data_IF_768400974637
#
_entry.id   IF_768400974637
#
_cell.length_a   1.000
_cell.length_b   1.000
_cell.length_c   1.000
_cell.angle_alpha   90.00
_cell.angle_beta   90.00
_cell.angle_gamma   90.00
#
_symmetry.space_group_name_H-M   'P 1'
#
loop_
_entity.id
_entity.type
_entity.pdbx_description
1 polymer ?
#
# COMPACT_ATOMS: atom_id res chain seq x y z
N UNK A 1 2.80 -9.27 -14.65
CA UNK A 1 1.46 -9.57 -15.33
C UNK A 1 1.00 -9.09 -15.90
N UNK A 2 -0.28 -9.44 -16.50
CA UNK A 2 -0.78 -7.98 -17.55
C UNK A 2 -2.01 -7.34 -16.68
N UNK A 3 -2.20 -5.77 -17.50
CA UNK A 3 -2.44 -5.14 -16.43
C UNK A 3 -4.19 -5.19 -16.40
N UNK A 4 -5.21 -4.64 -15.89
CA UNK A 4 -6.19 -5.06 -15.83
C UNK A 4 -6.76 -3.60 -16.67
N UNK A 5 -7.51 -4.10 -18.03
CA UNK A 5 -8.49 -3.32 -18.80
C UNK A 5 -9.36 -2.54 -18.84
N UNK A 6 -9.78 -1.77 -17.75
CA UNK A 6 -11.02 -1.52 -17.11
C UNK A 6 -11.81 -0.30 -18.75
N UNK A 7 -12.50 -0.44 -19.24
CA UNK A 7 -13.34 0.46 -20.27
C UNK A 7 -12.24 0.88 -21.53
N UNK A 8 -11.82 -0.22 -22.13
CA UNK A 8 -10.69 -0.31 -23.53
C UNK A 8 -9.18 0.56 -22.81
N UNK A 9 -9.03 1.05 -21.44
CA UNK A 9 -7.86 1.03 -20.95
C UNK A 9 -7.11 0.74 -19.95
N UNK A 10 -5.96 0.02 -19.67
CA UNK A 10 -4.48 -0.57 -19.23
C UNK A 10 -5.12 0.46 -18.02
N UNK A 11 -5.24 0.16 -16.78
CA UNK A 11 -5.11 0.45 -15.36
C UNK A 11 -3.48 0.33 -15.06
N UNK A 12 -2.90 0.87 -13.88
CA UNK A 12 -2.03 0.22 -12.79
C UNK A 12 -1.69 -0.50 -12.10
N UNK A 13 -3.18 -1.11 -11.98
CA UNK A 13 -3.61 -2.37 -11.17
C UNK A 13 -3.44 -3.28 -12.22
N UNK A 14 -2.69 -4.63 -11.84
CA UNK A 14 -3.28 -5.50 -12.28
C UNK A 14 -4.04 -6.42 -11.41
N UNK A 15 -4.69 -7.41 -12.17
CA UNK A 15 -5.84 -7.73 -11.45
C UNK A 15 -5.38 -8.94 -10.46
N UNK A 16 -4.50 -9.03 -10.28
CA UNK A 16 -3.67 -10.29 -9.41
C UNK A 16 -3.71 -9.42 -8.35
N UNK A 17 -3.07 -7.84 -8.01
CA UNK A 17 -3.21 -6.81 -7.18
C UNK A 17 -4.27 -6.89 -6.60
N UNK A 18 -5.42 -6.58 -7.01
CA UNK A 18 -6.63 -6.32 -6.53
C UNK A 18 -7.14 -7.69 -5.56
N UNK A 19 -6.40 -8.44 -5.13
CA UNK A 19 -6.58 -9.13 -3.98
C UNK A 19 -6.21 -8.46 -2.83
N UNK A 20 -5.23 -8.49 -2.65
CA UNK A 20 -4.38 -7.58 -1.36
C UNK A 20 -4.87 -6.29 -1.36
N UNK A 21 -5.43 -5.74 -2.16
CA UNK A 21 -5.90 -4.25 -2.08
C UNK A 21 -7.52 -4.51 -1.80
N UNK A 22 -8.02 -5.25 -1.81
CA UNK A 22 -9.16 -5.37 -1.56
C UNK A 22 -9.69 -6.22 -0.18
N UNK A 23 -8.63 -7.38 0.23
CA UNK A 23 -8.42 -7.39 1.74
C UNK A 23 -8.10 -6.87 2.81
N UNK A 24 -6.94 -5.47 2.26
CA UNK A 24 -6.68 -4.45 3.13
C UNK A 24 -7.79 -3.00 3.21
N UNK A 25 -8.79 -3.37 2.31
CA UNK A 25 -10.10 -2.45 2.29
C UNK A 25 -11.01 -3.07 3.43
N UNK A 26 -11.07 -4.53 3.35
CA UNK A 26 -12.29 -5.12 3.83
C UNK A 26 -11.37 -4.84 5.54
N UNK A 27 -10.53 -5.45 5.95
CA UNK A 27 -9.59 -4.91 7.22
C UNK A 27 -10.22 -3.44 7.33
N UNK A 28 -10.11 -2.61 7.03
CA UNK A 28 -10.39 -0.80 6.87
C UNK A 28 -11.50 -0.69 7.19
N UNK A 29 -12.77 -1.58 6.47
CA UNK A 29 -14.30 -1.44 6.57
C UNK A 29 -14.54 -2.34 8.16
N UNK A 30 -14.25 -3.33 8.38
CA UNK A 30 -14.19 -4.00 9.59
C UNK A 30 -13.83 -3.19 11.00
N UNK A 31 -12.57 -2.80 10.78
CA UNK A 31 -12.21 -1.91 11.51
C UNK A 31 -12.93 -0.25 12.30
N UNK A 32 -13.70 0.12 10.94
CA UNK A 32 -14.82 1.36 10.85
C UNK A 32 -16.33 0.94 11.43
N UNK A 33 -16.69 -0.43 11.54
CA UNK A 33 -18.05 -0.79 11.59
C UNK A 33 -17.50 -0.89 13.35
N UNK A 34 -16.72 -1.12 13.47
CA UNK A 34 -16.12 -1.67 15.34
C UNK A 34 -15.77 -0.22 16.19
N UNK A 35 -15.29 0.92 15.43
CA UNK A 35 -15.33 2.21 16.10
C UNK A 35 -16.75 2.66 15.69
N UNK A 36 -17.26 2.22 14.87
CA UNK A 36 -19.06 2.46 14.45
C UNK A 36 -19.60 2.12 15.85
N UNK A 37 -19.56 0.93 16.62
CA UNK A 37 -20.70 0.89 17.41
C UNK A 37 -20.40 1.65 19.05
N UNK A 38 -19.14 1.88 19.11
CA UNK A 38 -19.35 2.64 20.79
C UNK A 38 -19.98 4.43 20.23
N UNK A 39 -20.08 4.89 19.50
CA UNK A 39 -21.00 6.03 18.98
C UNK A 39 -22.51 5.66 18.83
N UNK A 40 -22.51 4.49 18.21
CA UNK A 40 -23.70 3.96 18.27
C UNK A 40 -24.32 4.32 19.66
N UNK A 41 -23.81 3.20 20.78
CA UNK A 41 -24.06 3.25 22.00
C UNK A 41 -23.97 4.28 22.93
N UNK A 42 -23.28 5.10 22.49
CA UNK A 42 -23.12 6.51 22.74
C UNK A 42 -24.38 7.38 22.58
N UNK A 43 -24.96 7.55 21.35
CA UNK A 43 -26.64 8.04 20.99
C UNK A 43 -27.70 7.30 21.66
N UNK A 44 -27.73 6.22 21.81
CA UNK A 44 -28.57 5.07 22.49
C UNK A 44 -28.78 5.50 24.07
N UNK A 45 -27.90 5.30 24.91
CA UNK A 45 -27.54 5.72 25.87
C UNK A 45 -28.06 7.55 26.24
N UNK A 46 -28.23 8.37 25.19
CA UNK A 46 -28.40 10.05 25.60
C UNK A 46 -29.65 10.57 24.79
N UNK A 47 -29.92 9.27 23.82
CA UNK A 47 -31.64 9.61 23.32
C UNK A 47 -32.73 10.37 24.06
N UNK A 48 -32.71 9.73 25.83
CA UNK A 48 -33.82 10.20 26.37
C UNK A 48 -34.20 11.44 26.45
N UNK A 49 -32.81 12.06 26.75
CA UNK A 49 -32.77 13.26 27.15
C UNK A 49 -32.38 14.50 26.08
N UNK A 50 -32.48 14.64 25.36
CA UNK A 50 -32.00 15.32 24.29
C UNK A 50 -33.09 16.69 24.03
N UNK A 51 -34.15 16.10 24.63
CA UNK A 51 -35.59 17.29 23.99
C UNK A 51 -35.40 17.91 25.23
N UNK A 52 -35.31 17.67 26.34
CA UNK A 52 -34.61 18.75 27.24
C UNK A 52 -33.53 19.77 27.22
N UNK A 53 -32.85 18.79 27.07
CA UNK A 53 -31.30 19.73 26.30
C UNK A 53 -31.52 20.66 25.38
N UNK A 54 -32.24 20.59 24.34
CA UNK A 54 -32.11 21.21 22.93
C UNK A 54 -33.38 22.62 23.88
N UNK A 55 -34.53 22.15 24.75
CA UNK A 55 -35.37 23.38 25.21
C UNK A 55 -34.06 24.47 26.47
N UNK A 56 -33.20 24.10 26.85
CA UNK A 56 -32.25 24.95 27.95
C UNK A 56 -30.88 25.52 27.13
N UNK A 57 -31.20 24.83 25.94
CA UNK A 57 -29.68 25.49 24.84
C UNK A 57 -30.61 26.61 24.52
N UNK A 58 -31.69 26.64 23.83
CA UNK A 58 -32.33 27.40 23.19
C UNK A 58 -32.77 28.58 24.01
N UNK A 59 -33.10 28.46 25.92
CA UNK A 59 -33.09 29.25 26.32
C UNK A 59 -31.73 30.36 27.25
N UNK A 60 -30.61 29.54 26.86
CA UNK A 60 -29.54 30.36 26.77
C UNK A 60 -29.41 31.70 25.61
N UNK A 61 -30.47 32.05 24.51
CA UNK A 61 -30.07 32.98 23.30
C UNK A 61 -28.13 31.77 22.57
N UNK A 62 -27.81 30.86 22.73
CA UNK A 62 -27.49 29.95 21.77
C UNK A 62 -28.02 29.83 20.46
N UNK A 63 -27.86 30.84 19.45
CA UNK A 63 -28.67 30.49 18.39
C UNK A 63 -28.41 29.71 17.78
N UNK A 64 -28.43 28.38 18.31
CA UNK A 64 -28.15 27.05 18.25
C UNK A 64 -29.19 25.70 18.46
N UNK A 65 -30.22 26.85 18.84
CA UNK A 65 -31.33 25.32 18.71
C UNK A 65 -31.74 24.50 17.84
N UNK A 66 -31.84 24.79 16.56
CA UNK A 66 -31.65 24.17 15.54
C UNK A 66 -30.32 22.79 15.64
N UNK A 67 -29.23 23.67 16.20
CA UNK A 67 -28.08 22.89 15.76
C UNK A 67 -27.60 21.78 16.66
N UNK A 68 -28.43 21.68 17.95
CA UNK A 68 -28.14 20.27 18.57
C UNK A 68 -29.16 18.86 18.23
N UNK A 69 -30.30 19.45 18.07
CA UNK A 69 -30.95 18.35 17.61
C UNK A 69 -30.38 17.99 16.19
N UNK A 70 -30.12 18.83 15.28
CA UNK A 70 -29.62 18.45 14.12
C UNK A 70 -28.34 17.12 14.23
N UNK A 71 -27.56 18.31 15.05
CA UNK A 71 -26.01 17.12 15.20
C UNK A 71 -26.91 15.57 15.99
N UNK A 72 -27.58 15.64 16.45
CA UNK A 72 -27.87 13.89 17.44
C UNK A 72 -27.92 13.29 16.01
N UNK A 73 -28.95 13.81 15.25
CA UNK A 73 -29.72 13.58 13.94
C UNK A 73 -28.72 13.24 13.24
N UNK A 74 -27.70 14.12 12.92
CA UNK A 74 -26.74 13.80 11.53
C UNK A 74 -25.74 12.96 12.10
N UNK A 75 -25.41 12.79 13.41
CA UNK A 75 -24.21 11.73 13.97
C UNK A 75 -24.98 10.15 13.38
N UNK A 76 -26.20 10.11 14.44
CA UNK A 76 -26.69 9.39 13.67
C UNK A 76 -27.01 8.47 12.19
N UNK A 77 -27.62 9.60 11.85
CA UNK A 77 -27.77 9.02 10.07
C UNK A 77 -26.00 9.09 9.50
N UNK A 78 -25.06 9.68 9.72
CA UNK A 78 -23.35 9.49 9.48
C UNK A 78 -23.30 7.98 10.06
N UNK A 79 -23.44 7.85 11.34
CA UNK A 79 -22.75 6.08 12.10
C UNK A 79 -23.75 5.36 10.98
N UNK A 80 -24.85 5.38 10.58
CA UNK A 80 -25.97 4.44 10.39
C UNK A 80 -25.19 4.12 9.21
N UNK A 81 -25.68 4.97 7.96
CA UNK A 81 -25.23 5.30 6.84
C UNK A 81 -22.99 4.66 6.61
N UNK A 82 -22.50 5.29 7.51
CA UNK A 82 -21.33 4.28 7.05
C UNK A 82 -21.20 2.90 7.59
N UNK A 83 -21.57 2.47 8.34
CA UNK A 83 -21.93 0.97 9.22
C UNK A 83 -22.82 0.48 7.68
N UNK A 84 -23.62 0.73 7.07
CA UNK A 84 -24.29 0.27 5.61
C UNK A 84 -23.35 0.15 4.56
N UNK A 85 -22.76 1.98 4.23
CA UNK A 85 -21.88 1.60 3.33
C UNK A 85 -20.66 0.45 3.24
N UNK A 86 -19.88 0.76 4.35
CA UNK A 86 -19.03 -0.34 5.10
C UNK A 86 -19.54 -1.38 5.08
N UNK A 87 -20.33 -2.16 4.96
CA UNK A 87 -21.45 -3.28 4.37
C UNK A 87 -21.19 -4.43 2.96
N UNK A 88 -21.77 -3.23 2.65
CA UNK A 88 -21.69 -3.32 1.02
C UNK A 88 -20.66 -3.20 0.31
N UNK A 89 -19.85 -2.32 0.93
CA UNK A 89 -18.25 -2.28 0.12
C UNK A 89 -17.91 -3.68 0.61
N UNK A 90 -17.77 -4.11 1.78
CA UNK A 90 -16.84 -5.57 2.38
C UNK A 90 -17.87 -6.38 1.18
N UNK A 91 -18.90 -6.44 1.22
CA UNK A 91 -19.57 -7.57 -0.35
C UNK A 91 -18.98 -7.65 -1.72
N UNK A 92 -18.67 -6.27 -1.65
CA UNK A 92 -18.13 -5.99 -3.29
C UNK A 92 -16.92 -6.00 -3.41
N UNK A 93 -16.07 -6.15 -2.26
CA UNK A 93 -14.57 -6.40 -2.06
C UNK A 93 -14.40 -7.94 -1.83
N UNK A 94 -15.19 -8.81 -1.47
CA UNK A 94 -15.05 -10.27 -1.32
C UNK A 94 -15.97 -10.88 -3.19
N UNK A 95 -16.82 -9.70 -3.75
CA UNK A 95 -16.83 -10.36 -4.77
C UNK A 95 -15.53 -9.86 -6.20
N UNK A 96 -14.96 -8.92 -5.81
CA UNK A 96 -13.74 -8.47 -6.43
C UNK A 96 -12.73 -9.70 -6.41
N UNK A 97 -12.04 -9.89 -4.78
CA UNK A 97 -11.50 -11.15 -4.79
C UNK A 97 -11.99 -12.54 -5.28
N UNK A 98 -12.94 -13.08 -5.20
CA UNK A 98 -13.15 -13.85 -5.97
C UNK A 98 -13.38 -13.82 -7.36
N UNK A 99 -13.45 -12.84 -8.16
CA UNK A 99 -13.55 -12.56 -9.29
C UNK A 99 -12.39 -12.62 -10.02
N UNK A 100 -11.41 -12.16 -8.88
CA UNK A 100 -10.09 -11.83 -9.35
C UNK A 100 -9.29 -13.21 -9.27
N UNK A 101 -9.38 -13.97 -8.51
CA UNK A 101 -8.54 -15.46 -8.59
C UNK A 101 -9.35 -16.25 -9.44
N UNK A 102 -10.85 -16.11 -10.26
CA UNK A 102 -11.45 -16.93 -11.18
C UNK A 102 -10.80 -16.61 -12.75
N UNK A 103 -10.11 -17.30 -12.59
CA UNK A 103 -9.22 -17.70 -14.49
C UNK A 103 -7.64 -17.40 -14.07
N UNK A 104 -7.31 -17.65 -15.59
CA UNK A 104 -5.65 -17.15 -15.71
C UNK A 104 -5.76 -15.64 -16.39
N UNK A 105 -4.67 -15.00 -16.21
CA UNK A 105 -5.06 -13.44 -17.29
C UNK A 105 -4.69 -13.95 -18.46
N UNK A 106 -4.96 -15.14 -19.14
CA UNK A 106 -5.51 -15.35 -20.56
C UNK A 106 -6.24 -15.62 -20.72
N UNK A 107 -7.58 -15.56 -19.75
CA UNK A 107 -8.92 -15.92 -19.86
C UNK A 107 -9.67 -14.71 -19.49
N UNK A 108 -9.53 -13.57 -20.41
CA UNK A 108 -10.48 -12.49 -20.15
C UNK A 108 -11.75 -12.60 -20.07
N UNK A 109 -12.42 -13.84 -20.44
CA UNK A 109 -13.87 -13.45 -20.74
C UNK A 109 -14.38 -14.12 -19.11
N UNK A 110 -14.03 -14.83 -18.15
CA UNK A 110 -14.22 -15.29 -16.81
C UNK A 110 -13.83 -14.00 -16.05
N UNK A 111 -13.09 -13.08 -16.20
CA UNK A 111 -12.58 -11.68 -15.82
C UNK A 111 -13.78 -10.49 -16.05
N UNK A 112 -14.37 -10.99 -17.07
CA UNK A 112 -15.53 -9.84 -17.14
C UNK A 112 -16.02 -9.10 -16.40
N UNK A 113 -16.50 -9.63 -15.35
CA UNK A 113 -17.68 -9.68 -14.15
C UNK A 113 -16.31 -8.54 -13.26
N UNK A 114 -15.64 -8.34 -13.73
CA UNK A 114 -14.62 -7.64 -12.79
C UNK A 114 -14.86 -6.30 -13.00
N UNK A 115 -14.97 -6.13 -14.32
CA UNK A 115 -15.25 -4.86 -15.09
C UNK A 115 -16.28 -3.80 -14.64
N UNK A 116 -17.52 -4.69 -14.27
CA UNK A 116 -18.40 -3.76 -13.96
C UNK A 116 -18.40 -3.91 -11.92
N UNK A 117 -17.91 -5.02 -11.88
CA UNK A 117 -17.73 -4.51 -10.04
C UNK A 117 -16.88 -3.63 -9.67
N UNK A 118 -15.68 -3.13 -10.59
CA UNK A 118 -15.19 -2.16 -10.46
C UNK A 118 -15.81 -0.73 -10.93
N UNK A 119 -16.60 -0.58 -11.58
CA UNK A 119 -16.79 0.45 -12.15
C UNK A 119 -18.27 0.88 -11.03
N UNK A 120 -18.95 -0.10 -10.89
CA UNK A 120 -20.05 -0.08 -9.37
C UNK A 120 -19.54 0.76 -7.75
N UNK A 121 -17.91 0.07 -8.07
CA UNK A 121 -17.09 0.50 -6.83
C UNK A 121 -16.81 1.61 -6.64
N UNK A 122 -16.10 2.27 -7.88
CA UNK A 122 -15.56 3.46 -8.37
C UNK A 122 -16.21 4.69 -8.54
N UNK A 123 -17.77 4.35 -8.91
CA UNK A 123 -18.27 5.74 -9.41
C UNK A 123 -19.76 5.80 -8.46
N UNK A 124 -20.91 4.60 -8.18
CA UNK A 124 -21.60 5.28 -7.29
C UNK A 124 -21.30 4.83 -5.70
N UNK A 125 -20.63 3.95 -5.44
CA UNK A 125 -20.43 4.05 -4.16
C UNK A 125 -19.60 5.05 -3.46
N UNK A 126 -18.36 5.14 -4.42
CA UNK A 126 -17.41 6.43 -3.85
C UNK A 126 -18.00 7.78 -3.90
N UNK A 127 -19.04 8.32 -5.05
CA UNK A 127 -20.22 9.60 -4.78
C UNK A 127 -20.87 9.47 -3.35
N UNK A 128 -21.13 8.01 -2.89
CA UNK A 128 -21.87 8.08 -1.63
C UNK A 128 -21.04 8.46 -0.82
N UNK A 129 -19.52 7.45 -0.44
CA UNK A 129 -18.64 7.95 0.68
C UNK A 129 -18.33 9.29 0.42
N UNK A 130 -18.33 9.82 -0.50
CA UNK A 130 -17.56 11.62 -0.64
C UNK A 130 -18.83 12.62 0.35
N UNK A 131 -20.29 11.93 -0.09
CA UNK A 131 -21.35 12.61 0.73
C UNK A 131 -21.14 12.17 2.39
N UNK A 132 -20.73 11.28 2.65
CA UNK A 132 -20.85 10.57 4.36
C UNK A 132 -19.76 11.31 4.56
N UNK A 133 -18.58 11.34 4.26
CA UNK A 133 -17.34 12.22 4.40
C UNK A 133 -17.44 13.50 5.02
N UNK A 134 -18.22 14.40 3.58
CA UNK A 134 -18.38 15.86 4.26
C UNK A 134 -19.66 15.80 5.21
N UNK A 135 -20.51 15.10 5.54
CA UNK A 135 -21.32 14.91 6.76
C UNK A 135 -20.01 14.71 8.24
N UNK A 136 -19.58 13.92 7.67
CA UNK A 136 -18.49 13.61 9.18
C UNK A 136 -17.48 14.41 9.08
N UNK A 137 -17.15 15.83 8.43
CA UNK A 137 -16.58 16.46 8.47
C UNK A 137 -17.14 17.72 9.33
N UNK A 138 -18.77 18.26 8.42
CA UNK A 138 -19.33 18.98 9.51
C UNK A 138 -19.53 18.75 10.76
N UNK A 139 -19.79 17.21 10.88
CA UNK A 139 -19.91 16.73 12.45
C UNK A 139 -18.63 17.29 13.04
N UNK A 140 -17.95 17.26 12.98
CA UNK A 140 -16.22 17.35 13.37
C UNK A 140 -16.27 19.02 13.29
N UNK A 141 -16.26 19.99 12.94
CA UNK A 141 -16.68 21.23 12.90
C UNK A 141 -17.68 21.64 13.93
N UNK A 142 -18.88 21.21 14.28
CA UNK A 142 -19.60 21.26 14.78
C UNK A 142 -19.43 21.15 16.45
N UNK A 143 -18.61 19.97 16.93
CA UNK A 143 -18.91 19.34 18.13
C UNK A 143 -18.14 20.05 18.93
N UNK A 144 -17.17 21.03 18.63
CA UNK A 144 -16.70 22.23 19.98
C UNK A 144 -18.10 22.74 20.55
N UNK A 145 -19.32 23.42 19.68
CA UNK A 145 -20.07 24.09 19.94
C UNK A 145 -21.36 23.45 20.55
N UNK A 146 -21.40 22.23 20.04
CA UNK A 146 -22.75 21.16 20.34
C UNK A 146 -21.63 20.67 22.09
N UNK A 147 -20.41 20.59 22.40
CA UNK A 147 -19.82 20.35 23.80
C UNK A 147 -19.93 21.51 24.48
N UNK A 148 -20.00 23.00 23.91
CA UNK A 148 -20.22 24.44 24.88
C UNK A 148 -21.39 24.26 25.03
N UNK A 149 -22.68 24.22 24.41
CA UNK A 149 -24.07 24.11 24.79
C UNK A 149 -24.21 22.96 25.95
N UNK A 150 -23.61 21.71 25.61
CA UNK A 150 -23.61 20.57 26.41
C UNK A 150 -22.83 21.20 28.40
N UNK A 151 -22.18 21.91 27.82
CA UNK A 151 -21.21 22.05 29.48
C UNK A 151 -22.35 23.03 29.96
N UNK A 152 -22.78 24.21 29.31
CA UNK A 152 -23.33 25.10 30.03
C UNK A 152 -24.73 24.52 30.49
N UNK A 153 -25.56 23.73 29.35
CA UNK A 153 -26.63 23.01 30.08
C UNK A 153 -26.42 22.13 31.72
N UNK A 154 -25.28 21.49 32.09
CA UNK A 154 -24.48 20.82 32.40
C UNK A 154 -24.74 21.38 33.94
N UNK A 155 -23.97 22.79 33.75
CA UNK A 155 -23.83 23.63 34.87
C UNK A 155 -25.10 24.24 35.55
N UNK A 156 -26.40 24.62 34.44
CA UNK A 156 -27.59 25.26 35.30
C UNK A 156 -28.14 23.52 36.00
N UNK A 157 -28.05 22.34 35.15
CA UNK A 157 -28.49 21.24 35.88
C UNK A 157 -28.10 20.95 37.49
N UNK A 158 -26.68 21.16 37.53
CA UNK A 158 -25.75 21.20 38.79
C UNK A 158 -26.45 22.31 39.63
N UNK A 159 -26.53 23.45 39.51
CA UNK A 159 -27.16 24.46 40.37
C UNK A 159 -28.55 24.11 40.60
N UNK A 160 -29.69 23.43 39.73
CA UNK A 160 -30.73 23.10 40.25
C UNK A 160 -31.22 22.44 41.25
N UNK A 161 -29.94 21.50 41.07
CA UNK A 161 -30.03 19.58 41.99
C UNK A 161 -30.90 18.92 41.54
N UNK A 162 -30.70 19.03 40.04
CA UNK A 162 -31.85 17.91 39.10
C UNK A 162 -30.67 17.46 38.50
N UNK A 163 -29.54 17.73 38.47
CA UNK A 163 -28.83 16.81 37.16
C UNK A 163 -28.15 15.46 38.20
N UNK A 164 -27.94 14.46 37.75
CA UNK A 164 -26.85 13.54 37.75
C UNK A 164 -25.56 14.00 37.01
N UNK A 165 -24.96 14.30 37.76
CA UNK A 165 -23.24 14.99 37.26
C UNK A 165 -22.61 13.94 35.81
N UNK A 166 -23.89 13.00 35.46
CA UNK A 166 -22.98 11.95 33.93
C UNK A 166 -22.89 12.43 32.70
N UNK A 167 -23.28 14.19 32.89
CA UNK A 167 -23.33 14.82 31.47
C UNK A 167 -21.64 15.50 31.15
N UNK A 168 -21.20 16.05 32.51
CA UNK A 168 -20.31 16.63 31.89
C UNK A 168 -19.22 15.83 31.61
N UNK A 169 -18.93 14.26 31.91
CA UNK A 169 -18.18 13.59 31.23
C UNK A 169 -18.55 13.53 29.44
N UNK A 170 -19.16 13.56 29.19
CA UNK A 170 -19.50 13.37 27.72
C UNK A 170 -19.46 14.46 26.35
N UNK A 171 -18.05 15.36 27.26
CA UNK A 171 -17.72 15.90 26.22
C UNK A 171 -16.38 16.74 26.67
N UNK A 172 -15.90 15.52 27.65
CA UNK A 172 -14.47 15.71 27.46
C UNK A 172 -13.37 15.24 26.09
N UNK A 173 -12.67 16.51 25.79
CA UNK A 173 -11.83 16.12 24.79
C UNK A 173 -11.41 14.37 24.43
N UNK A 174 -11.13 13.86 25.46
CA UNK A 174 -10.34 12.57 25.31
C UNK A 174 -11.52 11.82 25.80
N UNK A 175 -13.13 11.95 25.16
CA UNK A 175 -14.05 10.59 25.37
C UNK A 175 -13.63 9.74 24.34
N UNK A 176 -14.47 8.61 24.43
CA UNK A 176 -13.60 7.47 23.60
C UNK A 176 -14.55 7.57 22.30
N UNK A 177 -15.66 7.83 22.16
CA UNK A 177 -16.66 8.20 21.28
C UNK A 177 -16.27 9.18 20.28
N UNK A 178 -15.55 10.29 20.59
CA UNK A 178 -14.73 11.55 19.51
C UNK A 178 -13.53 11.21 19.02
N UNK A 179 -13.22 10.39 20.42
CA UNK A 179 -11.74 9.33 18.85
C UNK A 179 -12.00 8.36 18.29
N UNK A 180 -13.32 7.50 18.28
CA UNK A 180 -13.78 6.69 17.45
C UNK A 180 -14.37 7.58 16.24
N UNK A 181 -15.02 8.77 16.23
CA UNK A 181 -15.92 9.55 15.15
C UNK A 181 -14.18 10.15 14.42
N UNK A 182 -13.53 10.80 15.04
CA UNK A 182 -11.83 10.75 13.95
C UNK A 182 -11.53 10.00 13.60
N UNK A 183 -11.17 9.38 13.84
CA UNK A 183 -10.57 7.84 13.11
C UNK A 183 -11.63 7.30 12.28
N UNK A 184 -12.81 7.61 12.23
CA UNK A 184 -13.80 7.04 11.29
C UNK A 184 -13.54 8.08 10.42
N UNK A 185 -14.08 9.05 10.41
CA UNK A 185 -13.47 10.33 9.49
C UNK A 185 -12.27 10.50 8.74
N UNK A 186 -11.29 10.35 9.10
CA UNK A 186 -9.60 10.33 8.74
C UNK A 186 -9.57 8.79 7.87
N UNK A 187 -10.25 7.62 8.40
CA UNK A 187 -10.16 6.53 7.67
C UNK A 187 -10.88 6.63 6.32
N UNK A 188 -11.94 6.95 6.19
CA UNK A 188 -12.71 7.83 5.17
C UNK A 188 -12.16 8.59 4.45
N UNK A 189 -11.73 9.36 4.70
CA UNK A 189 -11.03 10.55 3.92
C UNK A 189 -10.24 10.00 3.29
N UNK A 190 -8.95 8.93 3.90
CA UNK A 190 -7.77 7.99 3.45
C UNK A 190 -8.24 7.07 2.32
N UNK A 191 -9.22 6.66 2.58
CA UNK A 191 -10.13 5.91 1.18
C UNK A 191 -10.83 6.73 -0.37
N UNK A 192 -11.24 7.95 0.51
CA UNK A 192 -12.04 8.87 -0.55
C UNK A 192 -10.86 9.51 -1.45
N UNK A 193 -9.67 9.42 -0.35
CA UNK A 193 -7.83 10.11 -0.97
C UNK A 193 -7.73 9.13 -2.10
N UNK A 194 -7.23 8.00 -1.77
CA UNK A 194 -7.08 7.04 -2.39
C UNK A 194 -8.06 6.45 -3.86
N UNK A 195 -9.12 6.39 -3.68
CA UNK A 195 -10.06 6.16 -4.76
C UNK A 195 -10.24 7.36 -5.98
N UNK A 196 -10.28 8.68 -5.49
CA UNK A 196 -9.85 9.85 -6.36
C UNK A 196 -8.41 9.89 -7.01
N UNK A 197 -7.38 9.37 -6.03
CA UNK A 197 -6.54 9.33 -7.27
C UNK A 197 -6.12 8.15 -8.22
N UNK A 198 -7.11 7.01 -7.73
CA UNK A 198 -7.26 6.42 -9.14
C UNK A 198 -7.90 6.69 -10.48
N UNK A 199 -9.12 7.13 -9.68
CA UNK A 199 -10.11 7.95 -10.65
C UNK A 199 -9.24 8.86 -12.07
N UNK A 200 -8.50 9.96 -11.05
CA UNK A 200 -7.84 11.24 -11.64
C UNK A 200 -6.44 10.86 -12.14
N UNK A 201 -6.14 9.57 -11.77
CA UNK A 201 -4.70 9.13 -12.77
C UNK A 201 -5.56 8.47 -13.86
N UNK A 202 -6.58 7.41 -13.87
CA UNK A 202 -7.26 7.03 -15.15
C UNK A 202 -8.12 7.81 -15.94
N UNK A 203 -8.14 8.58 -15.27
CA UNK A 203 -8.83 10.46 -16.64
C UNK A 203 -7.87 10.68 -17.25
N UNK A 204 -6.59 11.14 -16.30
CA UNK A 204 -5.09 12.33 -17.12
C UNK A 204 -4.60 11.18 -18.06
N UNK A 205 -4.26 9.54 -17.80
CA UNK A 205 -4.14 8.95 -19.08
C UNK A 205 -4.91 8.86 -19.87
N UNK A 206 -6.35 8.59 -19.94
CA UNK A 206 -7.70 8.25 -21.46
C UNK A 206 -7.07 9.95 -22.03
N UNK A 207 -7.15 11.18 -21.41
CA UNK A 207 -7.04 12.41 -22.17
C UNK A 207 -5.86 12.71 -22.76
N UNK A 208 -4.38 12.35 -22.31
CA UNK A 208 -3.29 12.08 -22.57
C UNK A 208 -3.24 10.93 -23.73
N UNK A 209 -3.31 10.07 -23.78
CA UNK A 209 -3.49 9.03 -24.42
C UNK A 209 -4.52 9.81 -26.29
N UNK A 210 -5.38 10.15 -25.71
CA UNK A 210 -6.19 10.94 -27.00
C UNK A 210 -5.30 12.17 -27.37
N UNK A 211 -4.69 13.25 -26.80
CA UNK A 211 -3.86 14.19 -27.27
C UNK A 211 -2.48 13.44 -27.99
N UNK A 212 -1.88 12.61 -27.51
CA UNK A 212 -0.82 11.67 -28.02
C UNK A 212 -1.08 11.62 -29.35
N UNK A 213 -2.05 10.95 -29.58
CA UNK A 213 -2.44 10.46 -30.99
C UNK A 213 -2.78 10.86 -31.61
N UNK A 214 -2.63 12.44 -31.56
CA UNK A 214 -2.88 13.67 -33.01
C UNK A 214 -1.99 14.21 -32.62
N UNK A 215 -1.12 14.01 -31.87
CA UNK A 215 0.45 14.74 -31.47
C UNK A 215 1.40 13.39 -33.08
N UNK A 216 1.70 12.39 -32.30
CA UNK A 216 2.10 11.51 -33.62
C UNK A 216 1.87 11.78 -34.87
N UNK A 217 0.74 12.46 -35.19
CA UNK A 217 0.55 12.94 -36.48
C UNK A 217 0.92 14.55 -36.87
N UNK A 218 1.97 15.34 -36.13
CA UNK A 218 2.36 16.18 -36.74
C UNK A 218 3.72 16.01 -36.37
N UNK A 219 4.37 15.21 -36.63
CA UNK A 219 5.81 15.38 -36.53
C UNK A 219 6.99 15.81 -36.26
N UNK A 220 6.46 16.77 -34.79
CA UNK A 220 7.08 18.02 -34.14
C UNK A 220 7.97 16.91 -33.33
N UNK A 221 9.25 17.70 -33.13
CA UNK A 221 10.30 16.92 -31.72
C UNK A 221 10.21 17.53 -30.79
N UNK A 222 8.65 17.50 -30.04
CA UNK A 222 8.22 17.90 -28.74
C UNK A 222 8.68 16.67 -27.77
N UNK A 223 8.92 15.62 -27.99
CA UNK A 223 9.35 14.49 -27.19
C UNK A 223 9.76 15.00 -26.19
N UNK A 224 10.92 15.38 -26.10
CA UNK A 224 12.27 15.40 -25.39
C UNK A 224 11.54 16.76 -24.12
N UNK A 225 10.54 17.05 -24.35
CA UNK A 225 10.13 18.27 -23.37
C UNK A 225 9.28 17.59 -22.49
N UNK A 226 8.60 16.21 -22.96
CA UNK A 226 7.69 15.31 -22.03
C UNK A 226 8.62 14.64 -21.22
N UNK A 227 9.35 13.64 -21.44
CA UNK A 227 10.72 13.19 -20.85
C UNK A 227 11.16 13.80 -19.45
N UNK A 228 11.96 14.58 -20.17
CA UNK A 228 12.38 15.92 -18.83
C UNK A 228 11.15 16.06 -17.53
N UNK A 229 9.93 16.40 -17.92
CA UNK A 229 8.80 16.52 -16.78
C UNK A 229 8.67 15.24 -16.33
N UNK A 230 8.71 13.72 -17.08
CA UNK A 230 8.63 12.95 -16.31
C UNK A 230 9.61 12.03 -15.50
N UNK A 231 10.74 12.58 -15.98
CA UNK A 231 11.92 12.19 -14.99
C UNK A 231 11.95 12.91 -13.97
N UNK A 232 11.47 14.26 -13.75
CA UNK A 232 11.56 15.16 -12.77
C UNK A 232 10.47 14.98 -11.98
N UNK A 233 9.52 14.60 -12.16
CA UNK A 233 7.84 13.85 -11.18
C UNK A 233 8.67 12.72 -10.47
N UNK A 234 9.16 11.56 -11.50
CA UNK A 234 9.39 10.64 -10.77
C UNK A 234 10.98 10.40 -10.08
N UNK A 235 11.62 11.59 -9.96
CA UNK A 235 12.22 11.62 -9.19
C UNK A 235 12.12 12.80 -7.68
N UNK A 236 11.31 13.34 -8.05
CA UNK A 236 10.36 13.97 -6.28
C UNK A 236 9.68 12.81 -6.46
N UNK A 237 8.99 12.00 -6.96
CA UNK A 237 8.49 10.95 -5.96
C UNK A 237 9.12 9.49 -5.28
N UNK A 238 10.59 9.40 -5.84
CA UNK A 238 11.45 8.48 -5.12
C UNK A 238 11.68 9.16 -3.91
N UNK A 239 12.32 10.76 -4.13
CA UNK A 239 12.94 11.15 -2.85
C UNK A 239 11.21 11.49 -2.04
N UNK A 240 10.21 11.67 -2.24
CA UNK A 240 9.27 11.68 -1.39
C UNK A 240 9.08 10.02 -0.71
N UNK A 241 9.50 8.80 -1.50
CA UNK A 241 9.39 7.68 -0.82
C UNK A 241 10.46 6.89 0.13
N UNK A 242 11.87 7.52 -0.14
CA UNK A 242 12.51 7.97 0.39
C UNK A 242 12.90 8.21 2.09
N UNK A 243 11.87 9.50 1.99
CA UNK A 243 11.39 10.11 3.69
C UNK A 243 10.31 9.29 4.38
N UNK A 244 9.91 8.54 3.42
CA UNK A 244 8.58 7.68 4.04
C UNK A 244 9.44 6.20 4.44
N UNK A 245 10.44 6.08 3.85
CA UNK A 245 11.24 4.73 4.15
C UNK A 245 12.17 4.75 5.25
N UNK A 246 12.70 5.79 5.81
CA UNK A 246 13.51 6.03 6.81
C UNK A 246 15.15 6.11 5.85
N UNK A 247 14.90 6.39 4.30
CA UNK A 247 16.25 6.08 3.48
C UNK A 247 16.75 4.46 4.02
N UNK A 248 15.91 3.40 3.92
CA UNK A 248 15.82 2.56 3.33
C UNK A 248 16.60 1.92 2.19
N UNK A 249 16.11 2.48 1.04
CA UNK A 249 16.44 2.99 -0.01
C UNK A 249 17.76 4.39 -0.18
N UNK A 250 18.74 3.64 -0.48
CA UNK A 250 19.89 4.78 -0.66
C UNK A 250 20.36 5.45 0.46
N UNK A 251 20.31 5.31 1.34
CA UNK A 251 21.49 5.69 2.34
C UNK A 251 21.54 7.67 2.17
N UNK A 252 22.08 7.85 3.38
CA UNK A 252 22.08 9.62 3.19
C UNK A 252 23.09 10.02 2.55
N UNK A 253 23.88 9.31 1.50
CA UNK A 253 24.92 9.65 0.86
C UNK A 253 25.01 9.12 -0.87
N UNK A 254 24.19 8.85 -0.84
CA UNK A 254 23.98 8.11 -2.39
C UNK A 254 23.66 9.69 -3.55
N UNK A 255 24.32 9.55 -4.32
CA UNK A 255 24.00 10.86 -5.17
C UNK A 255 22.88 10.43 -6.22
N UNK A 256 22.07 11.38 -6.40
CA UNK A 256 20.64 11.25 -6.94
C UNK A 256 21.21 10.50 -8.82
N UNK A 257 22.23 10.20 -8.61
CA UNK A 257 22.71 9.17 -9.79
C UNK A 257 22.11 8.14 -10.27
N UNK A 258 22.10 7.29 -8.57
CA UNK A 258 21.71 5.97 -8.90
C UNK A 258 20.13 5.27 -8.74
N UNK A 259 19.14 6.60 -8.43
CA UNK A 259 17.56 6.34 -8.01
C UNK A 259 17.58 7.08 -9.60
N UNK A 260 18.51 8.14 -10.22
CA UNK A 260 18.08 8.67 -11.29
C UNK A 260 17.81 7.47 -12.43
N UNK A 261 19.05 6.62 -12.56
CA UNK A 261 19.01 5.87 -13.78
C UNK A 261 17.78 4.56 -13.45
N UNK A 262 17.31 4.40 -12.39
CA UNK A 262 15.81 3.44 -12.02
C UNK A 262 14.66 4.48 -12.50
N UNK A 263 14.68 5.98 -12.14
CA UNK A 263 13.75 6.76 -12.55
C UNK A 263 13.62 6.79 -13.83
N UNK A 264 14.54 6.96 -14.34
CA UNK A 264 14.87 7.03 -15.69
C UNK A 264 14.23 5.71 -16.63
N UNK A 265 14.67 4.86 -16.13
CA UNK A 265 14.82 3.23 -16.55
C UNK A 265 12.39 2.54 -16.01
N UNK A 266 12.21 3.42 -15.00
CA UNK A 266 10.58 3.59 -14.77
C UNK A 266 10.08 4.33 -16.13
N UNK A 267 10.44 5.43 -16.06
CA UNK A 267 10.13 6.71 -17.08
C UNK A 267 9.92 6.46 -18.44
N UNK A 268 11.08 5.73 -19.15
CA UNK A 268 10.94 5.12 -20.39
C UNK A 268 9.99 3.65 -20.51
N UNK A 269 10.06 3.25 -19.27
CA UNK A 269 9.04 2.18 -19.19
C UNK A 269 7.60 2.06 -19.03
N UNK A 270 7.41 3.24 -18.45
CA UNK A 270 6.24 4.38 -18.71
C UNK A 270 5.61 4.43 -19.91
N UNK A 271 6.86 5.09 -20.61
CA UNK A 271 6.75 6.01 -21.62
C UNK A 271 6.10 5.37 -22.69
N UNK A 272 6.47 3.61 -23.02
CA UNK A 272 6.31 2.71 -24.44
C UNK A 272 5.54 2.44 -24.45
N UNK A 273 4.33 3.07 -25.16
CA UNK A 273 2.99 3.08 -25.46
C UNK A 273 2.12 1.29 -25.04
N UNK A 274 2.79 1.26 -24.42
CA UNK A 274 2.18 -0.13 -23.77
C UNK A 274 2.85 -1.30 -24.00
N UNK A 275 3.68 -1.15 -24.55
CA UNK A 275 4.17 -2.92 -25.20
C UNK A 275 4.65 -3.03 -23.97
N UNK A 276 4.91 -3.31 -23.17
CA UNK A 276 5.36 -4.10 -21.99
C UNK A 276 4.09 -3.84 -20.94
N UNK A 277 4.06 -4.93 -20.47
CA UNK A 277 3.36 -4.69 -19.20
C UNK A 277 3.87 -4.89 -17.65
N UNK A 278 4.25 -4.06 -17.61
CA UNK A 278 4.99 -4.29 -15.92
C UNK A 278 3.91 -3.62 -15.20
N UNK A 279 3.75 -3.95 -14.18
CA UNK A 279 2.52 -3.30 -13.01
C UNK A 279 3.74 -3.26 -11.46
N UNK A 280 2.70 -1.87 -10.86
CA UNK A 280 3.69 -1.85 -9.70
C UNK A 280 4.11 -2.79 -8.90
N UNK A 281 3.87 -3.94 -8.78
CA UNK A 281 3.77 -5.36 -8.61
C UNK A 281 5.37 -5.88 -8.99
N UNK A 282 5.50 -5.69 -10.01
CA UNK A 282 6.83 -5.92 -10.88
C UNK A 282 7.50 -4.89 -10.73
N UNK A 283 7.53 -3.59 -10.30
CA UNK A 283 8.21 -2.66 -9.87
C UNK A 283 8.87 -3.16 -8.55
N UNK A 284 8.09 -3.33 -7.63
CA UNK A 284 8.28 -3.36 -6.43
C UNK A 284 9.17 -4.42 -6.10
N UNK A 285 9.02 -5.78 -6.77
CA UNK A 285 9.70 -6.56 -7.36
C UNK A 285 11.22 -6.53 -7.45
N UNK A 286 11.17 -5.77 -8.23
CA UNK A 286 12.34 -5.49 -9.13
C UNK A 286 13.24 -4.86 -7.72
N UNK A 287 12.49 -3.27 -7.35
CA UNK A 287 13.06 -2.74 -5.77
C UNK A 287 13.97 -3.55 -4.96
N UNK A 288 12.72 -4.61 -4.56
CA UNK A 288 13.73 -5.73 -3.44
C UNK A 288 14.49 -6.66 -3.95
N UNK A 289 14.28 -6.81 -5.41
CA UNK A 289 15.68 -7.64 -6.04
C UNK A 289 17.00 -6.79 -5.79
N UNK A 290 17.19 -5.68 -6.23
CA UNK A 290 18.16 -4.64 -5.91
C UNK A 290 18.44 -4.64 -4.63
N UNK A 291 17.90 -4.36 -3.69
CA UNK A 291 17.86 -4.69 -2.12
C UNK A 291 18.75 -5.74 -2.09
N UNK A 292 18.43 -6.94 -2.22
CA UNK A 292 18.74 -8.54 -1.98
C UNK A 292 20.53 -8.11 -2.75
N UNK A 293 20.85 -7.94 -3.75
CA UNK A 293 21.71 -7.63 -4.87
C UNK A 293 22.60 -6.81 -4.26
N UNK A 294 21.93 -5.20 -3.48
CA UNK A 294 23.26 -4.50 -3.05
C UNK A 294 23.05 -4.57 -1.40
N UNK A 295 22.86 -5.86 -0.68
CA UNK A 295 23.20 -6.27 0.63
C UNK A 295 24.04 -7.35 0.62
N UNK A 296 24.18 -7.92 -1.03
CA UNK A 296 25.11 -9.06 -1.13
C UNK A 296 26.50 -7.99 -1.19
N UNK A 297 26.06 -7.79 -2.22
CA UNK A 297 27.50 -7.07 -2.64
C UNK A 297 28.68 -5.74 -1.45
N UNK A 298 27.75 -5.60 -0.60
CA UNK A 298 27.75 -4.69 0.65
C UNK A 298 28.83 -6.13 1.87
N UNK A 299 28.11 -7.43 1.38
CA UNK A 299 29.14 -8.27 2.04
C UNK A 299 30.15 -8.65 1.49
N UNK A 300 30.34 -8.95 0.12
CA UNK A 300 31.39 -8.97 -0.27
C UNK A 300 32.44 -7.87 -0.06
N UNK A 301 31.93 -7.16 -0.73
CA UNK A 301 33.10 -6.29 -0.04
C UNK A 301 33.21 -5.92 1.21
N UNK A 302 32.76 -6.31 2.17
CA UNK A 302 33.32 -6.10 3.55
C UNK A 302 33.89 -7.51 3.44
N UNK A 303 33.82 -8.34 3.32
CA UNK A 303 34.62 -9.72 2.92
C UNK A 303 36.05 -9.55 2.58
N UNK A 304 36.23 -8.99 1.06
CA UNK A 304 37.00 -8.34 0.50
C UNK A 304 38.24 -7.61 1.11
N UNK A 305 37.71 -6.26 1.87
CA UNK A 305 37.71 -5.64 3.25
C UNK A 305 39.03 -6.37 3.84
N UNK A 306 38.35 -7.35 4.77
CA UNK A 306 38.76 -8.09 5.89
C UNK A 306 39.99 -9.37 5.17
N UNK A 307 39.81 -9.62 4.09
CA UNK A 307 41.09 -10.52 3.25
C UNK A 307 41.85 -9.47 3.00
N UNK A 308 42.04 -8.43 2.39
CA UNK A 308 42.79 -7.51 2.17
C UNK A 308 43.68 -6.88 3.41
N UNK A 309 43.13 -6.77 4.49
CA UNK A 309 43.70 -6.64 5.96
C UNK A 309 44.14 -7.63 6.48
N UNK A 310 43.80 -8.78 5.86
CA UNK A 310 44.50 -10.02 6.60
C UNK A 310 46.08 -10.20 5.89
N UNK A 311 45.97 -10.33 4.66
CA UNK A 311 47.32 -10.30 3.50
C UNK A 311 48.18 -8.90 3.72
N UNK A 312 48.14 -7.97 4.12
CA UNK A 312 48.89 -6.59 4.59
C UNK A 312 49.65 -7.05 5.81
N UNK A 313 49.52 -8.01 6.42
CA UNK A 313 50.58 -8.93 7.39
C UNK A 313 50.20 -8.36 8.74
N UNK A 314 48.94 -7.56 9.08
CA UNK A 314 48.63 -7.17 10.48
C UNK A 314 48.91 -8.28 11.38
N UNK A 315 49.20 -7.98 12.53
CA UNK A 315 50.03 -9.12 13.31
C UNK A 315 48.66 -10.27 13.83
N UNK A 316 48.71 -11.48 13.69
CA UNK A 316 47.77 -12.36 14.03
C UNK A 316 47.01 -12.33 14.99
N UNK A 317 47.77 -11.68 16.06
CA UNK A 317 46.81 -12.06 17.39
C UNK A 317 45.78 -11.01 17.90
N UNK A 318 45.34 -10.11 16.76
CA UNK A 318 44.91 -8.65 16.91
C UNK A 318 43.60 -9.61 15.82
N UNK A 319 43.65 -9.85 14.93
CA UNK A 319 42.98 -10.61 13.95
C UNK A 319 41.44 -11.77 14.21
N UNK A 320 42.15 -12.23 15.47
CA UNK A 320 41.47 -13.71 16.29
C UNK A 320 40.25 -13.09 16.43
N UNK A 321 40.52 -12.12 17.66
CA UNK A 321 39.77 -10.54 18.48
C UNK A 321 38.36 -10.65 17.36
N UNK A 322 38.87 -9.81 16.22
CA UNK A 322 38.24 -8.84 15.85
C UNK A 322 37.11 -9.83 14.84
N UNK A 323 37.72 -11.17 14.54
CA UNK A 323 36.98 -12.11 13.49
C UNK A 323 35.61 -12.70 14.19
N UNK A 324 35.93 -12.47 15.88
CA UNK A 324 35.06 -13.65 16.76
C UNK A 324 33.89 -12.34 16.85
N UNK A 325 34.23 -11.27 17.01
CA UNK A 325 33.21 -9.74 17.35
C UNK A 325 32.58 -9.53 16.43
N UNK A 326 33.41 -10.09 14.98
CA UNK A 326 32.27 -9.74 13.77
C UNK A 326 31.41 -10.42 13.48
N UNK A 327 31.46 -11.98 13.83
CA UNK A 327 30.59 -13.44 13.52
C UNK A 327 29.62 -12.85 14.43
N UNK A 328 29.45 -12.11 15.69
CA UNK A 328 28.73 -12.39 16.88
C UNK A 328 27.65 -11.19 16.70
N UNK A 329 28.16 -10.03 15.61
CA UNK A 329 27.48 -8.93 15.39
C UNK A 329 26.51 -9.42 14.05
N UNK A 330 27.28 -9.73 13.40
CA UNK A 330 26.29 -10.50 12.13
C UNK A 330 25.43 -11.00 12.28
N UNK A 331 25.21 -11.61 13.38
CA UNK A 331 24.28 -12.66 13.85
C UNK A 331 24.12 -14.39 12.86
N UNK A 332 25.52 -14.28 12.57
CA UNK A 332 25.49 -15.82 11.83
C UNK A 332 25.52 -16.78 12.81
N UNK A 333 23.88 -17.54 12.68
CA UNK A 333 23.90 -18.69 13.74
C UNK A 333 25.52 -19.75 13.18
N UNK A 334 26.28 -20.50 14.19
CA UNK A 334 27.04 -21.41 13.64
C UNK A 334 26.19 -22.17 13.13
N UNK A 335 26.17 -22.91 12.46
CA UNK A 335 25.44 -23.85 11.38
C UNK A 335 26.71 -25.17 12.38
N UNK A 336 26.13 -25.53 13.24
CA UNK A 336 26.75 -26.71 13.48
C UNK A 336 27.11 -28.19 12.99
N UNK A 337 28.02 -28.07 12.02
CA UNK A 337 28.02 -29.42 11.42
C UNK A 337 27.84 -30.61 11.82
N UNK A 338 27.02 -31.48 12.06
CA UNK A 338 26.88 -32.72 12.63
C UNK A 338 27.74 -33.35 12.49
N UNK A 339 29.15 -33.38 13.27
CA UNK A 339 30.22 -34.31 12.71
C UNK A 339 29.79 -35.94 13.27
N UNK A 340 29.65 -36.36 12.18
CA UNK A 340 29.31 -37.77 12.22
C UNK A 340 29.67 -39.09 13.93
N UNK A 341 28.95 -39.01 14.50
CA UNK A 341 29.13 -40.49 15.30
C UNK A 341 28.08 -41.47 14.63
N UNK A 342 29.39 -42.46 14.34
CA UNK A 342 30.02 -43.58 15.20
C UNK A 342 28.63 -44.66 15.41
N UNK A 343 29.46 -45.97 14.29
CA UNK A 343 28.60 -46.75 14.29
C UNK A 343 28.25 -47.50 15.74
N UNK A 344 26.41 -47.86 15.10
CA UNK A 344 25.63 -48.50 16.33
C UNK A 344 24.87 -49.49 15.48
N UNK A 345 25.33 -50.88 14.84
CA UNK A 345 24.10 -51.62 14.36
C UNK A 345 23.36 -52.51 15.11
N UNK A 346 22.15 -51.87 15.24
CA UNK A 346 21.00 -52.60 15.65
C UNK A 346 20.06 -52.92 14.20
N UNK A 347 20.15 -54.32 14.36
CA UNK A 347 18.93 -54.95 13.21
C UNK A 347 17.95 -54.60 14.03
N UNK A 348 16.54 -54.31 13.63
CA UNK A 348 15.36 -54.96 13.87
C UNK A 348 14.58 -54.64 12.25
N UNK A 349 13.36 -55.82 12.38
CA UNK A 349 12.93 -56.14 11.02
C UNK A 349 11.61 -55.67 11.25
N UNK A 350 11.08 -55.33 9.97
CA UNK A 350 9.81 -55.64 9.79
C UNK A 350 8.82 -54.80 9.23
N UNK A 351 7.98 -55.34 8.15
CA UNK A 351 7.11 -54.52 7.79
C UNK A 351 6.96 -53.43 6.87
N UNK A 352 7.18 -53.40 5.15
CA UNK A 352 5.91 -53.77 4.23
C UNK A 352 5.29 -52.81 4.37
N UNK A 353 5.07 -51.87 3.38
CA UNK A 353 3.84 -51.59 2.44
C UNK A 353 4.46 -51.27 0.72
N UNK A 354 4.13 -51.89 0.11
CA UNK A 354 4.35 -51.43 -1.71
C UNK A 354 3.72 -49.99 -1.97
N UNK A 355 4.30 -49.28 -2.70
CA UNK A 355 3.57 -48.44 -3.56
C UNK A 355 4.11 -47.92 -4.45
N UNK A 356 3.84 -48.73 -5.35
CA UNK A 356 4.78 -48.52 -6.79
C UNK A 356 4.48 -47.21 -7.49
N UNK A 357 5.35 -46.15 -8.04
CA UNK A 357 5.61 -45.52 -8.79
C UNK A 357 6.60 -45.17 -9.50
N UNK A 358 6.49 -45.16 -10.90
CA UNK A 358 7.31 -45.74 -12.24
C UNK A 358 8.19 -44.51 -12.17
N UNK A 359 9.21 -45.01 -12.90
CA UNK A 359 10.48 -44.60 -13.61
C UNK A 359 10.40 -43.01 -14.27
N UNK A 360 11.43 -41.94 -13.39
CA UNK A 360 12.23 -40.26 -14.37
C UNK A 360 13.32 -40.82 -13.80
N UNK A 361 14.78 -40.83 -14.75
CA UNK A 361 15.87 -40.83 -14.80
C UNK A 361 16.43 -39.29 -13.73
N UNK A 362 16.89 -39.32 -13.06
CA UNK A 362 17.73 -37.99 -12.99
C UNK A 362 18.80 -37.73 -13.90
N UNK A 363 18.56 -36.55 -14.72
CA UNK A 363 19.14 -35.73 -15.34
C UNK A 363 21.07 -35.24 -14.32
N UNK A 364 22.11 -35.98 -14.47
CA UNK A 364 22.95 -35.19 -13.69
C UNK A 364 23.80 -34.08 -14.60
N UNK A 365 23.16 -33.25 -13.84
CA UNK A 365 23.55 -31.82 -14.47
C UNK A 365 24.79 -31.17 -13.38
N UNK A 366 26.36 -31.54 -14.11
CA UNK A 366 28.09 -31.48 -13.70
C UNK A 366 27.75 -30.16 -13.68
N UNK A 367 27.32 -29.73 -12.76
CA UNK A 367 28.03 -27.92 -12.51
C UNK A 367 29.32 -27.35 -12.05
N UNK A 368 30.27 -27.72 -13.61
CA UNK A 368 31.79 -26.92 -13.51
C UNK A 368 31.50 -25.77 -13.78
N UNK A 369 31.92 -24.73 -12.92
CA UNK A 369 32.03 -23.06 -12.92
C UNK A 369 33.17 -23.22 -13.67
N UNK A 370 33.10 -21.92 -14.40
CA UNK A 370 34.05 -20.98 -14.52
C UNK A 370 33.50 -19.55 -14.71
N UNK A 371 33.40 -18.62 -14.22
CA UNK A 371 34.01 -17.32 -14.39
C UNK A 371 33.92 -16.73 -16.02
N UNK A 372 32.35 -15.98 -16.00
CA UNK A 372 31.74 -15.39 -16.91
C UNK A 372 30.74 -14.46 -16.55
N UNK A 373 31.13 -13.06 -15.59
CA UNK A 373 30.19 -12.39 -15.20
C UNK A 373 29.95 -10.98 -15.80
N UNK A 374 31.48 -10.59 -16.03
CA UNK A 374 32.15 -9.08 -16.14
C UNK A 374 32.09 -8.60 -17.50
N UNK A 375 31.81 -9.69 -18.94
CA UNK A 375 31.68 -9.63 -20.07
C UNK A 375 29.91 -9.17 -20.43
N UNK A 376 29.09 -9.65 -20.08
CA UNK A 376 27.98 -10.25 -20.20
C UNK A 376 26.94 -8.64 -19.96
N UNK A 377 27.38 -7.71 -19.05
CA UNK A 377 26.97 -6.28 -18.90
C UNK A 377 26.72 -5.39 -19.82
N UNK A 378 28.43 -5.51 -20.86
CA UNK A 378 28.79 -4.60 -21.90
C UNK A 378 28.16 -5.46 -23.19
N UNK A 379 28.19 -6.71 -23.23
CA UNK A 379 27.40 -6.87 -24.40
C UNK A 379 25.69 -6.64 -24.60
N UNK A 380 25.54 -6.95 -23.37
CA UNK A 380 23.47 -6.30 -23.19
C UNK A 380 23.09 -4.79 -23.90
N UNK A 381 24.22 -4.12 -22.78
CA UNK A 381 24.35 -2.35 -23.54
C UNK A 381 24.78 -2.57 -25.29
N UNK A 382 25.45 -3.02 -25.85
CA UNK A 382 26.35 -2.78 -26.56
C UNK A 382 25.25 -3.43 -27.91
N UNK A 383 24.44 -4.35 -27.48
CA UNK A 383 23.50 -5.02 -27.93
C UNK A 383 21.98 -4.23 -28.62
N UNK A 384 21.97 -3.23 -27.28
CA UNK A 384 20.94 -2.48 -27.26
C UNK A 384 20.98 -1.35 -28.12
N UNK A 385 22.34 -0.84 -28.26
CA UNK A 385 22.90 0.56 -28.84
C UNK A 385 22.78 0.20 -30.60
N UNK A 386 22.93 -1.29 -31.25
CA UNK A 386 23.15 -1.93 -32.24
C UNK A 386 21.64 -2.31 -33.09
N UNK A 387 20.60 -2.50 -31.78
CA UNK A 387 19.19 -2.74 -32.59
C UNK A 387 19.02 -1.23 -32.73
N UNK A 388 19.30 0.14 -32.36
CA UNK A 388 19.08 1.39 -32.58
C UNK A 388 19.39 2.01 -33.25
N UNK A 389 20.59 1.62 -34.22
CA UNK A 389 21.25 1.97 -35.75
C UNK A 389 20.39 1.36 -36.82
N UNK A 390 19.72 0.15 -36.23
CA UNK A 390 19.34 -0.68 -37.70
C UNK A 390 18.04 -0.35 -38.51
N UNK A 391 17.17 0.56 -37.10
CA UNK A 391 15.95 0.97 -37.47
C UNK A 391 15.86 2.67 -38.18
N UNK A 392 16.81 3.22 -38.36
CA UNK A 392 17.20 4.68 -38.90
C UNK A 392 16.86 4.55 -40.66
N UNK A 393 17.46 2.85 -41.39
CA UNK A 393 18.00 2.81 -42.78
C UNK A 393 16.54 2.58 -43.46
N UNK A 394 15.45 1.83 -43.32
CA UNK A 394 14.49 1.97 -43.75
C UNK A 394 13.22 3.04 -43.51
N UNK A 395 13.36 4.46 -43.80
CA UNK A 395 12.38 4.85 -44.10
C UNK A 395 12.51 6.13 -45.30
#
# INVERSE_FOLDING_TARGET
>A
MPALVLHGYRTIIAGDDLGLLSVTFIAIRLTQIGLSIPTLLFLREKHPNTKALSKVCQTLGFGLSGVTEIWDELLYTYTLSTMIIALVSILLDIATVKTSYTGTPTQPERRSALKCLCTVKLLPIELVRIAIVIVGLILLITVDRYCDCVNAAGRIGEESGFGDGRFMNSCRRFSLWFGCLICIVVTQLFEVGFDAMVVIHGIYKVTRQKYSSKRDIDGTNDNEGAEKKWENCCVKCCQCTSLLTCCLFGGYRNNASDFSSVAIALADFMADKGTVDCVFSDVVAGMVMLLKVQKERKIKSREALIKAKIDEGVPSAAAKTTKSILRSKLGMKKTVNPKKKGEGLITLDGQNEKSAYDGGEPCVINAQSPLYEEKASSLWMVKMRSQRMMVVNHV
#
